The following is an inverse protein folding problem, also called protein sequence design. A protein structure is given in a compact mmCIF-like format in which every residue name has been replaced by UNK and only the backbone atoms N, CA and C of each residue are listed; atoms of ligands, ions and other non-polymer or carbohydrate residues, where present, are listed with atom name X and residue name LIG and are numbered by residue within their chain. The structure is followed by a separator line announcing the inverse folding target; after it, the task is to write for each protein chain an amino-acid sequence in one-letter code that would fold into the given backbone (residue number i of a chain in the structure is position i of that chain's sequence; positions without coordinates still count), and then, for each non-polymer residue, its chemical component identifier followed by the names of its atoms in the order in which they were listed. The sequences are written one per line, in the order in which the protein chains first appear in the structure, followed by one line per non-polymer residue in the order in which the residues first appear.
data_IF_584375975330
#
_entry.id   IF_584375975330
#
_cell.length_a   1.000
_cell.length_b   1.000
_cell.length_c   1.000
_cell.angle_alpha   90.00
_cell.angle_beta   90.00
_cell.angle_gamma   90.00
#
_symmetry.space_group_name_H-M   'P 1'
#
loop_
_entity.id
_entity.type
_entity.pdbx_description
1 polymer ?
#
# COMPACT_ATOMS: atom_id res chain seq x y z
N UNK A 1 -11.63 0.25 -2.51
CA UNK A 1 -10.79 0.68 -3.40
C UNK A 1 -11.19 1.59 -4.97
N UNK A 2 -12.36 1.66 -5.42
CA UNK A 2 -12.70 2.87 -6.82
C UNK A 2 -13.73 3.78 -6.31
N UNK A 3 -13.73 4.84 -6.80
CA UNK A 3 -14.91 5.87 -6.48
C UNK A 3 -15.95 5.25 -7.50
N UNK A 4 -17.40 5.92 -6.80
CA UNK A 4 -18.26 5.16 -7.62
C UNK A 4 -19.22 6.62 -7.68
N UNK A 5 -18.68 7.35 -8.97
CA UNK A 5 -19.62 8.67 -9.35
C UNK A 5 -20.91 8.47 -9.13
N UNK A 6 -21.30 9.88 -9.32
CA UNK A 6 -23.28 9.87 -9.42
C UNK A 6 -23.40 10.59 -10.75
N UNK A 7 -24.29 10.07 -11.36
CA UNK A 7 -24.70 10.05 -12.55
C UNK A 7 -24.71 11.34 -13.27
N UNK A 8 -24.65 12.28 -12.91
CA UNK A 8 -23.98 13.70 -12.78
C UNK A 8 -22.53 13.80 -13.12
N UNK A 9 -22.16 13.66 -11.90
CA UNK A 9 -20.19 13.28 -12.54
C UNK A 9 -20.25 12.22 -13.98
N UNK A 10 -21.02 11.11 -14.01
CA UNK A 10 -20.60 10.69 -15.27
C UNK A 10 -20.92 10.93 -16.63
N UNK A 11 -21.81 12.24 -16.78
CA UNK A 11 -22.08 12.69 -17.82
C UNK A 11 -21.69 13.28 -18.06
N UNK A 12 -20.28 13.90 -17.36
CA UNK A 12 -19.00 14.82 -18.16
C UNK A 12 -17.60 14.38 -18.03
N UNK A 13 -18.06 12.99 -17.81
CA UNK A 13 -16.79 12.23 -17.31
C UNK A 13 -16.14 11.44 -18.26
N UNK A 14 -14.87 12.04 -18.85
CA UNK A 14 -13.92 11.82 -19.35
C UNK A 14 -12.48 10.67 -18.98
N UNK A 15 -12.45 9.36 -18.89
CA UNK A 15 -11.77 8.39 -18.57
C UNK A 15 -9.93 9.56 -19.11
N UNK A 16 -9.08 9.70 -18.09
CA UNK A 16 -7.68 9.42 -18.15
C UNK A 16 -7.00 8.01 -18.66
N UNK A 17 -7.61 6.97 -18.29
CA UNK A 17 -7.26 5.62 -17.98
C UNK A 17 -8.37 4.80 -18.47
N UNK A 18 -8.40 3.75 -19.64
CA UNK A 18 -9.28 2.77 -19.63
C UNK A 18 -9.06 1.16 -18.53
N UNK A 19 -9.86 0.47 -18.43
CA UNK A 19 -9.58 -1.23 -17.77
C UNK A 19 -10.33 -1.54 -18.74
N UNK A 20 -9.91 -2.41 -19.31
CA UNK A 20 -10.72 -3.65 -20.02
C UNK A 20 -10.43 -4.92 -19.30
N UNK A 21 -11.77 -5.71 -18.28
CA UNK A 21 -11.22 -6.62 -17.44
C UNK A 21 -12.23 -7.59 -18.44
N UNK A 22 -11.43 -8.53 -19.12
CA UNK A 22 -12.26 -9.86 -19.43
C UNK A 22 -11.96 -11.26 -18.60
N UNK A 23 -12.45 -11.39 -17.63
CA UNK A 23 -11.93 -12.59 -16.80
C UNK A 23 -12.16 -13.81 -17.13
N UNK A 24 -12.69 -14.02 -18.17
CA UNK A 24 -13.30 -15.56 -18.97
C UNK A 24 -12.56 -15.22 -19.97
N UNK A 25 -11.54 -14.66 -20.70
CA UNK A 25 -10.77 -14.72 -21.71
C UNK A 25 -9.46 -15.08 -21.82
N UNK A 26 -8.71 -16.50 -22.54
CA UNK A 26 -7.81 -16.61 -22.14
C UNK A 26 -7.13 -16.54 -23.22
N UNK A 27 -5.57 -16.10 -22.86
CA UNK A 27 -4.65 -16.28 -23.80
C UNK A 27 -4.06 -17.74 -24.38
N UNK A 28 -5.09 -18.46 -25.37
CA UNK A 28 -4.31 -19.38 -25.54
C UNK A 28 -2.69 -19.87 -26.31
N UNK A 29 -2.47 -18.77 -27.07
CA UNK A 29 -1.51 -19.23 -27.62
C UNK A 29 -0.60 -17.79 -27.22
N UNK A 30 -0.47 -18.27 -25.61
CA UNK A 30 0.64 -17.50 -24.96
C UNK A 30 2.27 -17.80 -24.65
N UNK A 31 2.41 -19.26 -24.95
CA UNK A 31 3.40 -19.71 -25.13
C UNK A 31 4.17 -18.87 -26.26
N UNK A 32 3.95 -19.05 -28.06
CA UNK A 32 4.16 -17.92 -28.73
C UNK A 32 4.32 -17.31 -28.53
N UNK A 33 3.68 -16.56 -27.82
CA UNK A 33 3.62 -14.89 -27.68
C UNK A 33 4.96 -14.74 -25.68
N UNK A 34 5.67 -15.71 -25.62
CA UNK A 34 6.56 -15.53 -24.50
C UNK A 34 5.77 -15.34 -23.65
N UNK A 35 4.74 -15.96 -23.08
CA UNK A 35 3.60 -15.23 -21.77
C UNK A 35 4.04 -16.89 -20.93
N UNK A 36 3.80 -16.60 -19.74
CA UNK A 36 4.18 -17.74 -18.81
C UNK A 36 2.63 -18.34 -18.87
N UNK A 37 1.60 -17.66 -18.74
CA UNK A 37 0.27 -18.50 -18.52
C UNK A 37 -0.64 -18.11 -19.40
N UNK A 38 -1.73 -18.70 -19.47
CA UNK A 38 -3.07 -18.36 -20.03
C UNK A 38 -3.61 -16.83 -19.69
N UNK A 39 -3.19 -16.36 -18.19
CA UNK A 39 -3.55 -14.80 -17.69
C UNK A 39 -2.57 -14.45 -18.46
N UNK A 40 -2.95 -12.83 -18.69
CA UNK A 40 -2.41 -11.77 -18.90
C UNK A 40 -3.03 -10.36 -18.73
N UNK A 41 -1.91 -9.33 -18.37
CA UNK A 41 -1.90 -8.16 -17.64
C UNK A 41 -1.29 -7.41 -18.53
N UNK A 42 -1.73 -6.26 -19.41
CA UNK A 42 -1.03 -5.73 -20.53
C UNK A 42 -1.58 -4.27 -20.57
N UNK A 43 -0.93 -3.49 -20.94
CA UNK A 43 -0.67 -2.07 -21.15
C UNK A 43 0.08 -1.31 -22.10
N UNK A 44 -0.63 -0.43 -22.47
CA UNK A 44 -0.64 0.37 -23.37
C UNK A 44 -0.12 2.01 -23.04
N UNK A 45 0.81 2.22 -22.96
CA UNK A 45 1.09 3.59 -22.02
C UNK A 45 1.14 4.50 -23.27
N UNK A 46 0.84 4.12 -24.50
CA UNK A 46 0.36 5.51 -25.16
C UNK A 46 -0.94 5.73 -25.55
N UNK A 47 -1.98 4.62 -25.58
CA UNK A 47 -3.21 5.02 -25.54
C UNK A 47 -4.04 5.43 -23.93
N UNK A 48 -3.03 4.74 -23.41
CA UNK A 48 -3.49 4.49 -21.41
C UNK A 48 -4.42 3.82 -21.36
N UNK A 49 -4.38 2.44 -21.71
CA UNK A 49 -4.88 1.11 -21.83
C UNK A 49 -4.20 0.33 -20.88
N UNK A 50 -5.33 -0.52 -19.86
CA UNK A 50 -4.93 -1.86 -19.73
C UNK A 50 -5.83 -2.94 -19.55
N UNK A 51 -5.35 -4.15 -20.59
CA UNK A 51 -6.35 -5.00 -20.57
C UNK A 51 -5.95 -6.36 -19.50
N UNK A 52 -6.89 -6.95 -19.08
CA UNK A 52 -6.82 -8.16 -18.24
C UNK A 52 -7.57 -9.41 -18.61
N UNK A 53 -7.34 -10.15 -18.99
CA UNK A 53 -7.10 -11.34 -19.83
C UNK A 53 -6.95 -12.52 -18.46
N UNK A 54 -8.56 -13.46 -18.01
CA UNK A 54 -8.16 -14.68 -17.55
C UNK A 54 -7.88 -14.65 -15.66
N UNK A 55 -7.98 -13.27 -15.40
CA UNK A 55 -8.22 -13.88 -13.80
C UNK A 55 -9.38 -12.89 -13.14
N UNK A 56 -10.15 -12.93 -12.34
CA UNK A 56 -11.22 -12.33 -11.50
C UNK A 56 -10.62 -11.88 -10.28
N UNK A 57 -9.23 -11.99 -9.98
CA UNK A 57 -8.63 -11.07 -8.89
C UNK A 57 -8.79 -9.66 -9.36
N UNK A 58 -9.27 -9.12 -8.45
CA UNK A 58 -10.06 -7.32 -8.29
C UNK A 58 -8.39 -6.27 -8.26
N UNK A 59 -7.57 -7.23 -7.66
CA UNK A 59 -6.67 -6.12 -7.56
C UNK A 59 -5.11 -5.91 -8.43
N UNK A 60 -5.71 -6.60 -9.80
CA UNK A 60 -4.98 -6.76 -11.05
C UNK A 60 -5.39 -5.26 -11.53
N UNK A 61 -6.98 -4.60 -11.55
CA UNK A 61 -6.94 -3.32 -11.85
C UNK A 61 -6.55 -2.44 -11.00
N UNK A 62 -6.42 -2.47 -9.69
CA UNK A 62 -6.05 -1.87 -8.50
C UNK A 62 -4.54 -1.02 -8.64
N UNK A 63 -3.71 -2.31 -8.68
CA UNK A 63 -3.00 -2.46 -8.91
C UNK A 63 -1.80 -2.09 -10.49
N UNK A 64 -2.84 -2.35 -11.14
CA UNK A 64 -2.07 -1.83 -12.80
C UNK A 64 -2.41 0.06 -12.72
N UNK A 65 -3.80 0.22 -12.16
CA UNK A 65 -3.76 2.06 -11.93
C UNK A 65 -2.20 2.45 -11.39
N UNK A 66 -2.28 1.68 -10.54
CA UNK A 66 -0.67 2.10 -9.49
C UNK A 66 0.26 2.01 -10.23
N UNK A 67 0.57 1.28 -10.97
CA UNK A 67 1.76 1.27 -12.01
C UNK A 67 1.62 2.50 -13.22
N UNK A 68 0.26 2.45 -13.51
CA UNK A 68 0.20 3.30 -14.46
C UNK A 68 0.59 4.95 -13.78
N UNK A 69 0.42 5.39 -12.66
CA UNK A 69 0.63 6.59 -11.61
C UNK A 69 2.56 6.29 -11.59
N UNK A 70 2.85 5.35 -11.21
CA UNK A 70 4.49 5.10 -11.28
C UNK A 70 5.11 5.33 -12.36
N UNK A 71 3.85 5.43 -13.59
CA UNK A 71 4.90 5.98 -14.82
C UNK A 71 4.70 7.22 -15.07
N UNK A 72 3.61 8.08 -14.68
CA UNK A 72 3.11 9.25 -15.36
C UNK A 72 3.85 10.06 -13.97
N UNK A 73 3.35 9.92 -13.22
CA UNK A 73 3.98 10.91 -12.12
C UNK A 73 5.08 11.49 -11.91
N UNK A 74 6.41 10.34 -11.96
CA UNK A 74 7.57 10.88 -11.57
C UNK A 74 7.79 11.65 -12.89
N UNK A 75 7.65 11.47 -13.86
CA UNK A 75 7.67 12.01 -15.21
C UNK A 75 7.26 13.89 -15.24
N UNK A 76 6.35 13.91 -14.00
CA UNK A 76 6.27 15.30 -13.85
C UNK A 76 6.45 15.89 -12.45
N UNK A 77 6.98 15.20 -11.91
CA UNK A 77 8.05 15.64 -10.97
C UNK A 77 6.99 15.35 -9.33
N UNK A 78 6.12 14.53 -9.48
CA UNK A 78 5.42 13.66 -8.24
C UNK A 78 6.02 12.68 -7.83
N UNK A 79 6.53 12.58 -6.80
CA UNK A 79 6.90 10.83 -6.08
C UNK A 79 5.48 10.25 -5.87
N UNK A 80 5.98 9.10 -6.52
CA UNK A 80 5.00 8.02 -6.42
C UNK A 80 4.99 6.92 -5.74
N UNK A 81 4.77 6.63 -4.78
CA UNK A 81 4.63 6.06 -3.46
C UNK A 81 4.15 4.65 -3.46
N UNK A 82 4.25 3.52 -2.84
CA UNK A 82 4.20 2.36 -2.23
C UNK A 82 4.19 2.59 -0.83
N UNK A 83 3.34 3.28 -0.24
CA UNK A 83 3.59 3.72 1.11
C UNK A 83 1.95 3.76 1.82
N UNK A 84 1.94 3.68 3.29
CA UNK A 84 0.83 4.10 3.61
C UNK A 84 1.10 5.80 4.40
N UNK A 85 0.04 6.47 4.93
CA UNK A 85 0.01 7.80 5.02
C UNK A 85 -0.82 7.99 6.28
N UNK A 86 -0.38 8.70 7.45
CA UNK A 86 -1.08 9.38 7.80
C UNK A 86 -0.77 11.06 8.54
N UNK A 87 -1.43 11.71 9.38
CA UNK A 87 -1.20 13.36 9.53
C UNK A 87 -1.81 13.64 10.99
N UNK A 88 -0.90 14.22 11.92
CA UNK A 88 -1.43 14.68 13.09
C UNK A 88 -2.66 14.86 13.11
N UNK A 89 -3.15 15.18 14.00
CA UNK A 89 -4.85 15.57 14.64
C UNK A 89 -4.65 16.98 14.32
N UNK A 90 -3.89 17.65 14.36
CA UNK A 90 -4.16 19.33 13.34
C UNK A 90 -4.44 19.27 12.08
N UNK A 91 -3.26 18.51 11.55
CA UNK A 91 -3.18 18.48 9.68
C UNK A 91 -2.32 19.60 9.54
N UNK A 92 -1.11 19.85 10.14
CA UNK A 92 0.20 20.35 10.08
C UNK A 92 1.47 19.54 9.47
N UNK A 93 1.13 17.87 9.56
CA UNK A 93 2.52 17.46 8.93
C UNK A 93 2.24 15.97 8.56
N UNK A 94 2.77 15.43 8.24
CA UNK A 94 2.10 14.22 7.66
C UNK A 94 3.33 13.16 7.91
N UNK A 95 3.06 11.99 7.86
CA UNK A 95 4.06 10.54 8.23
C UNK A 95 3.93 9.90 7.29
N UNK A 96 4.80 9.32 6.27
CA UNK A 96 5.08 7.94 5.39
C UNK A 96 5.81 7.01 5.74
N UNK A 97 4.65 5.33 5.85
CA UNK A 97 6.04 4.57 5.86
C UNK A 97 5.50 3.82 5.04
N UNK A 98 7.03 3.32 4.55
CA UNK A 98 6.88 2.15 3.55
C UNK A 98 7.84 0.92 4.16
N UNK A 99 7.42 0.03 3.30
CA UNK A 99 7.77 -1.64 4.02
C UNK A 99 7.09 -2.73 3.08
N UNK A 100 7.23 -3.69 2.75
CA UNK A 100 6.58 -4.86 2.00
C UNK A 100 5.08 -5.26 2.79
N UNK A 101 4.70 -6.53 2.30
CA UNK A 101 3.54 -6.88 3.14
C UNK A 101 3.96 -7.34 4.32
N UNK A 102 3.02 -7.35 5.62
CA UNK A 102 2.86 -7.86 6.81
C UNK A 102 4.09 -7.25 7.88
N UNK A 103 4.87 -5.60 7.14
CA UNK A 103 5.57 -5.11 8.54
C UNK A 103 5.23 -4.20 8.76
N UNK A 104 3.72 -4.16 8.87
CA UNK A 104 3.47 -3.03 9.87
C UNK A 104 2.46 -1.82 9.59
N UNK A 105 3.14 -1.59 7.88
CA UNK A 105 2.39 -0.50 7.72
C UNK A 105 0.75 -0.09 7.47
N UNK A 106 -0.13 -1.19 7.54
CA UNK A 106 -1.44 -0.24 7.69
C UNK A 106 -1.73 0.04 9.31
N UNK A 107 -0.97 -1.35 10.60
CA UNK A 107 -1.33 -1.02 12.01
C UNK A 107 -0.34 0.43 12.06
N UNK A 108 0.70 0.72 11.60
CA UNK A 108 1.36 2.00 11.95
C UNK A 108 0.64 3.06 11.92
N UNK A 109 -0.07 3.36 10.27
CA UNK A 109 -0.63 4.35 9.95
C UNK A 109 -2.07 4.45 10.74
N UNK A 110 -2.90 3.59 10.61
CA UNK A 110 -4.06 3.83 11.35
C UNK A 110 -4.12 3.71 12.78
N UNK A 111 -3.34 4.58 13.53
CA UNK A 111 -2.89 5.19 14.54
C UNK A 111 -4.03 6.21 15.47
N UNK A 112 -5.21 5.90 16.35
CA UNK A 112 -5.98 6.43 16.44
C UNK A 112 -5.83 8.12 16.86
N UNK A 113 -4.38 8.43 17.35
CA UNK A 113 -4.58 10.21 17.74
C UNK A 113 -3.86 10.70 16.15
N UNK A 114 -3.88 10.20 15.17
CA UNK A 114 -3.10 10.56 13.53
C UNK A 114 -4.73 10.37 12.76
N UNK A 115 -5.14 10.89 11.58
CA UNK A 115 -5.86 11.20 10.73
C UNK A 115 -5.40 10.64 9.66
N UNK A 116 -6.20 8.97 9.16
CA UNK A 116 -4.84 8.24 7.91
C UNK A 116 -5.25 9.05 6.71
N UNK A 117 -4.28 9.28 5.60
CA UNK A 117 -4.57 9.91 4.63
C UNK A 117 -4.97 8.47 3.50
N UNK A 118 -4.21 7.17 3.52
CA UNK A 118 -4.43 6.49 3.11
C UNK A 118 -3.34 5.05 3.57
N UNK A 119 -3.36 4.27 3.15
CA UNK A 119 -3.14 2.32 3.51
C UNK A 119 -2.03 1.86 2.25
N UNK A 120 -1.88 2.55 1.23
CA UNK A 120 -1.01 1.61 -0.05
C UNK A 120 -0.57 2.30 -0.95
N UNK A 121 -1.02 3.41 -1.38
CA UNK A 121 -0.67 3.98 -2.84
C UNK A 121 -0.95 5.79 -2.68
N UNK A 122 0.41 6.02 -2.66
CA UNK A 122 0.09 7.53 -2.88
C UNK A 122 1.07 8.48 -3.52
N UNK A 123 0.57 9.49 -3.55
CA UNK A 123 1.40 10.63 -4.26
C UNK A 123 2.03 11.84 -3.40
N UNK A 124 3.25 12.61 -4.10
CA UNK A 124 3.75 13.72 -3.24
C UNK A 124 4.02 14.31 -4.16
N UNK A 125 3.50 15.53 -4.19
CA UNK A 125 3.56 16.73 -4.99
C UNK A 125 4.05 18.34 -4.13
N UNK A 126 3.48 19.16 -5.02
CA UNK A 126 4.36 20.36 -4.46
C UNK A 126 3.24 21.15 -3.26
N UNK A 127 2.02 20.18 -3.29
CA UNK A 127 1.23 20.52 -1.59
C UNK A 127 1.07 19.83 -1.18
N UNK A 128 1.02 18.59 -1.09
CA UNK A 128 1.29 17.64 0.54
C UNK A 128 1.32 16.21 -0.78
N UNK A 129 0.79 15.68 0.30
CA UNK A 129 0.65 14.29 0.31
C UNK A 129 -0.77 13.78 -0.15
N UNK A 130 -1.21 12.95 -0.77
CA UNK A 130 -2.32 12.45 -1.41
C UNK A 130 -2.20 11.05 -1.51
N UNK A 131 -3.50 10.31 -1.31
CA UNK A 131 -3.97 9.25 -1.86
C UNK A 131 -4.73 8.99 -3.35
N UNK A 132 -3.92 7.51 -3.93
CA UNK A 132 -4.87 7.65 -5.07
C UNK A 132 -6.14 6.57 -4.78
N UNK A 133 -6.75 6.14 -3.81
CA UNK A 133 -7.65 5.26 -4.19
C UNK A 133 -8.80 5.85 -3.25
N UNK A 134 -9.67 5.63 -3.64
CA UNK A 134 -10.89 6.29 -3.38
C UNK A 134 -11.48 5.01 -1.92
N UNK A 135 -10.87 4.17 -1.79
CA UNK A 135 -11.03 3.24 -0.71
C UNK A 135 -9.44 2.06 0.06
N UNK A 136 -9.85 1.81 0.53
CA UNK A 136 -8.88 0.49 1.03
C UNK A 136 -9.22 -1.00 0.72
N UNK A 137 -8.23 -1.57 -0.02
CA UNK A 137 -8.39 -3.00 0.15
C UNK A 137 -7.42 -3.71 0.94
N UNK A 138 -7.81 -4.26 1.67
CA UNK A 138 -7.34 -4.78 2.75
C UNK A 138 -7.29 -6.79 2.91
N UNK A 139 -6.47 -7.52 2.74
CA UNK A 139 -6.34 -9.09 3.02
C UNK A 139 -6.84 -9.29 4.38
N UNK A 140 -7.87 -10.32 4.45
CA UNK A 140 -8.79 -10.55 5.40
C UNK A 140 -8.57 -11.76 6.19
N UNK A 141 -7.54 -12.52 5.79
CA UNK A 141 -7.23 -14.02 5.97
C UNK A 141 -7.26 -13.97 7.92
N UNK A 142 -7.88 -14.76 8.55
CA UNK A 142 -7.57 -14.86 9.96
C UNK A 142 -7.85 -12.78 10.38
N UNK A 143 -8.96 -12.29 10.05
CA UNK A 143 -9.48 -11.14 10.80
C UNK A 143 -10.11 -10.90 12.22
N UNK A 144 -9.11 -10.55 12.61
CA UNK A 144 -9.49 -10.59 14.38
C UNK A 144 -9.93 -9.07 14.62
N UNK A 145 -11.06 -8.97 15.10
CA UNK A 145 -11.19 -7.47 15.82
C UNK A 145 -10.61 -6.76 16.73
N UNK A 146 -10.18 -7.65 17.83
CA UNK A 146 -8.97 -6.91 18.66
C UNK A 146 -7.84 -6.51 18.06
N UNK A 147 -7.14 -7.29 17.36
CA UNK A 147 -5.46 -7.03 16.67
C UNK A 147 -5.70 -6.18 15.08
N UNK A 148 -7.09 -6.13 14.76
CA UNK A 148 -7.42 -5.13 13.64
C UNK A 148 -8.78 -4.65 13.21
N UNK A 149 -9.06 -3.78 14.80
CA UNK A 149 -10.47 -3.29 14.55
C UNK A 149 -10.41 -2.09 13.48
N UNK A 150 -9.58 -1.56 13.21
CA UNK A 150 -10.15 -0.43 12.13
C UNK A 150 -10.79 -1.03 10.78
N UNK A 151 -9.78 -2.43 10.26
CA UNK A 151 -10.47 -3.20 9.08
C UNK A 151 -12.11 -3.32 9.64
N UNK A 152 -11.71 -4.76 10.66
CA UNK A 152 -12.67 -5.30 11.06
C UNK A 152 -14.65 -3.97 11.21
N UNK A 153 -13.96 -2.94 11.62
CA UNK A 153 -15.57 -1.83 11.93
C UNK A 153 -15.75 -1.16 10.67
N UNK A 154 -14.64 -1.20 9.41
CA UNK A 154 -14.80 -0.83 8.09
C UNK A 154 -15.72 -1.77 7.34
N UNK A 155 -15.62 -3.01 7.37
CA UNK A 155 -16.66 -4.02 7.04
C UNK A 155 -18.00 -4.02 7.19
N UNK A 156 -18.64 -2.83 6.83
CA UNK A 156 -20.14 -2.25 6.64
C UNK A 156 -20.87 -2.86 5.19
N UNK A 157 -22.21 -2.17 5.20
CA UNK A 157 -23.26 -2.74 3.66
C UNK A 157 -21.94 -1.28 3.20
N UNK A 158 -21.79 -2.01 1.49
CA UNK A 158 -21.07 -1.41 0.63
C UNK A 158 -19.64 -1.65 0.60
N UNK A 159 -19.37 -2.37 1.55
CA UNK A 159 -18.05 -3.33 1.60
C UNK A 159 -18.13 -4.70 0.36
N UNK A 160 -17.33 -4.40 -0.26
CA UNK A 160 -17.19 -5.75 -1.19
C UNK A 160 -16.16 -6.78 -0.60
N UNK A 161 -16.53 -8.04 -0.35
CA UNK A 161 -15.89 -9.20 0.17
C UNK A 161 -15.26 -10.28 -1.03
N UNK A 162 -13.87 -10.71 -1.42
CA UNK A 162 -13.39 -11.47 -2.42
C UNK A 162 -12.67 -12.67 -2.07
N UNK A 163 -13.65 -14.06 -2.34
CA UNK A 163 -12.77 -14.89 -2.19
C UNK A 163 -12.84 -15.43 -0.28
N UNK A 164 -13.86 -14.17 -0.06
CA UNK A 164 -14.51 -14.77 1.26
C UNK A 164 -16.02 -15.09 1.58
N UNK A 165 -16.13 -16.51 2.28
CA UNK A 165 -16.95 -17.19 2.30
C UNK A 165 -18.06 -16.58 3.42
N UNK A 166 -19.10 -16.73 3.00
CA UNK A 166 -20.58 -16.29 3.55
C UNK A 166 -21.58 -17.52 3.79
N UNK A 167 -21.68 -17.65 5.23
CA UNK A 167 -23.16 -19.15 5.50
C UNK A 167 -24.58 -18.56 4.91
N UNK A 168 -24.87 -19.47 4.86
CA UNK A 168 -26.67 -18.97 4.81
C UNK A 168 -27.42 -18.08 5.86
N UNK A 169 -26.66 -17.83 6.97
CA UNK A 169 -27.25 -16.52 8.25
C UNK A 169 -26.18 -15.23 7.67
N UNK A 170 -25.46 -15.38 6.85
CA UNK A 170 -24.76 -13.66 6.57
C UNK A 170 -23.72 -13.75 7.40
N UNK A 171 -23.06 -14.94 7.86
CA UNK A 171 -21.68 -15.10 8.81
C UNK A 171 -20.71 -15.05 7.85
N UNK A 172 -19.77 -14.05 8.66
CA UNK A 172 -18.43 -14.19 7.34
C UNK A 172 -17.73 -15.29 8.26
N UNK A 173 -16.74 -15.74 7.72
CA UNK A 173 -15.77 -16.46 7.98
C UNK A 173 -14.21 -16.55 7.55
N UNK A 174 -13.80 -15.61 8.51
CA UNK A 174 -12.37 -15.06 7.80
C UNK A 174 -11.41 -16.00 7.91
N UNK A 175 -11.30 -16.69 8.73
CA UNK A 175 -10.36 -18.11 8.54
C UNK A 175 -10.86 -19.43 7.63
N UNK A 176 -11.85 -19.41 6.51
CA UNK A 176 -11.87 -20.49 5.44
C UNK A 176 -11.18 -19.69 4.42
N UNK A 177 -10.21 -20.95 4.12
CA UNK A 177 -9.35 -20.87 3.22
C UNK A 177 -9.49 -21.99 2.31
N UNK A 178 -11.05 -22.41 1.65
CA UNK A 178 -11.77 -23.22 1.12
C UNK A 178 -11.48 -22.61 -0.72
N UNK A 179 -11.29 -21.31 -0.80
CA UNK A 179 -11.17 -20.70 -1.80
C UNK A 179 -9.98 -20.46 -2.07
N UNK A 180 -9.50 -19.84 -1.04
CA UNK A 180 -8.18 -19.11 -1.55
C UNK A 180 -7.13 -18.63 -0.19
N UNK A 181 -6.28 -18.27 0.17
CA UNK A 181 -5.35 -17.73 1.18
C UNK A 181 -5.63 -15.91 0.98
N UNK A 182 -5.76 -15.85 -0.51
CA UNK A 182 -5.88 -14.71 -0.98
C UNK A 182 -7.30 -13.81 -0.44
N UNK A 183 -7.62 -13.94 0.87
CA UNK A 183 -8.93 -13.30 0.54
C UNK A 183 -8.85 -11.78 0.74
N UNK A 184 -9.93 -10.71 0.61
CA UNK A 184 -10.05 -9.72 0.85
C UNK A 184 -10.97 -8.69 1.06
N UNK A 185 -10.77 -7.75 1.04
CA UNK A 185 -12.11 -6.67 1.25
C UNK A 185 -11.73 -5.59 0.65
N UNK A 186 -12.90 -4.79 0.02
CA UNK A 186 -12.50 -3.38 -0.46
C UNK A 186 -14.13 -2.83 0.42
N UNK A 187 -13.47 -1.79 0.77
CA UNK A 187 -14.48 -0.61 1.51
C UNK A 187 -13.86 1.07 1.40
N UNK A 188 -15.35 2.05 0.88
CA UNK A 188 -14.95 2.99 0.47
C UNK A 188 -14.18 3.79 1.96
N UNK A 189 -13.34 4.71 1.48
CA UNK A 189 -12.58 5.30 2.10
C UNK A 189 -13.02 5.85 3.14
N UNK A 190 -14.33 6.38 3.52
CA UNK A 190 -15.24 6.88 4.59
C UNK A 190 -15.63 5.93 5.48
N UNK A 191 -15.22 4.45 5.47
CA UNK A 191 -16.03 4.02 6.52
C UNK A 191 -14.85 3.86 7.36
N UNK A 192 -13.37 4.63 7.69
CA UNK A 192 -12.64 4.95 8.22
C UNK A 192 -13.02 5.90 9.58
N UNK A 193 -13.00 5.78 10.43
CA UNK A 193 -13.67 7.26 11.05
C UNK A 193 -12.37 7.91 11.19
N UNK A 194 -11.37 7.84 10.91
CA UNK A 194 -10.16 9.06 11.89
C UNK A 194 -9.65 9.08 10.43
N UNK A 195 -10.56 9.80 9.27
CA UNK A 195 -10.03 9.87 8.16
C UNK A 195 -9.20 11.34 8.06
N UNK A 196 -8.74 11.84 7.30
CA UNK A 196 -8.05 13.36 7.28
C UNK A 196 -9.00 13.53 6.23
N UNK A 197 -9.52 15.49 6.63
CA UNK A 197 -10.52 16.31 5.79
C UNK A 197 -9.62 17.52 5.12
N UNK A 198 -9.88 17.71 3.63
CA UNK A 198 -10.52 16.91 2.52
C UNK A 198 -10.05 15.31 2.78
N UNK A 199 -10.97 14.44 2.46
CA UNK A 199 -10.78 13.12 2.15
C UNK A 199 -9.17 12.81 1.42
N UNK A 200 -8.64 12.27 1.59
CA UNK A 200 -7.49 11.78 0.58
C UNK A 200 -6.20 12.48 0.74
N UNK A 201 -6.16 14.21 1.16
CA UNK A 201 -4.80 15.23 1.17
C UNK A 201 -4.61 15.26 2.50
N UNK A 202 -3.03 15.20 2.51
CA UNK A 202 -2.71 15.66 3.85
C UNK A 202 -1.55 16.86 3.54
N UNK A 203 -0.85 17.38 4.38
CA UNK A 203 0.13 18.13 4.34
C UNK A 203 1.52 17.64 4.07
N UNK A 204 2.84 18.28 3.63
CA UNK A 204 3.99 17.82 3.28
C UNK A 204 4.16 16.63 4.28
N UNK A 205 4.69 15.79 4.23
CA UNK A 205 5.31 14.57 4.70
C UNK A 205 6.53 15.29 5.67
N UNK A 206 6.96 15.33 6.94
CA UNK A 206 7.71 15.56 7.96
C UNK A 206 8.71 14.44 8.20
N UNK A 207 8.07 13.48 8.47
CA UNK A 207 8.37 11.52 8.80
C UNK A 207 8.67 10.96 7.74
N UNK A 208 9.52 10.47 7.22
CA UNK A 208 9.84 9.55 6.25
C UNK A 208 10.43 7.93 6.96
N UNK A 209 9.42 6.93 7.15
CA UNK A 209 9.90 5.86 8.09
C UNK A 209 9.81 4.53 7.24
N UNK A 210 10.83 4.18 7.13
CA UNK A 210 10.93 2.67 6.12
C UNK A 210 11.34 1.67 7.24
N UNK A 211 10.09 0.77 7.13
CA UNK A 211 9.78 -0.77 8.14
C UNK A 211 10.29 -1.63 6.97
N UNK A 212 11.74 -2.54 8.30
CA UNK A 212 11.98 -3.41 7.44
C UNK A 212 11.92 -4.88 8.43
N UNK A 213 11.63 -6.16 8.46
CA UNK A 213 11.61 -7.13 9.38
C UNK A 213 13.24 -7.33 8.89
N UNK A 214 13.63 -7.85 9.99
CA UNK A 214 14.97 -8.32 10.03
C UNK A 214 15.46 -9.77 10.40
N UNK A 215 15.64 -10.48 9.43
CA UNK A 215 15.79 -12.05 9.52
C UNK A 215 17.17 -12.72 10.71
N UNK A 216 17.77 -11.77 10.66
CA UNK A 216 18.88 -12.49 11.70
C UNK A 216 19.37 -11.90 13.00
N UNK A 217 18.37 -10.59 13.04
CA UNK A 217 18.13 -10.31 14.57
C UNK A 217 19.49 -9.03 14.77
N UNK A 218 20.16 -8.50 13.33
CA UNK A 218 21.61 -8.03 13.54
C UNK A 218 21.15 -6.37 13.66
N UNK A 219 19.84 -5.65 12.92
CA UNK A 219 20.01 -4.18 13.10
C UNK A 219 19.30 -3.60 14.20
N UNK A 220 19.50 -2.66 14.30
CA UNK A 220 19.28 -1.92 15.40
C UNK A 220 17.78 -1.47 15.16
N UNK A 221 17.12 -1.18 16.70
CA UNK A 221 15.46 -1.21 16.18
C UNK A 221 15.46 0.16 15.82
N UNK A 222 15.93 1.18 15.93
CA UNK A 222 15.89 2.68 15.06
C UNK A 222 16.82 2.92 15.07
N UNK A 223 17.13 3.17 13.83
CA UNK A 223 18.10 4.02 13.10
C UNK A 223 17.90 5.68 12.29
N UNK A 224 18.09 7.04 12.43
CA UNK A 224 18.34 7.70 11.74
C UNK A 224 18.67 8.24 10.80
N UNK A 225 18.62 8.16 9.61
CA UNK A 225 19.37 8.14 8.44
C UNK A 225 19.81 9.41 7.78
N UNK A 226 20.87 9.55 7.31
CA UNK A 226 21.33 10.72 6.39
C UNK A 226 20.60 10.49 4.92
N UNK A 227 20.19 11.85 4.34
CA UNK A 227 19.73 11.39 2.83
C UNK A 227 20.43 10.37 2.15
N UNK A 228 21.29 10.34 1.98
CA UNK A 228 22.22 9.23 1.27
C UNK A 228 21.98 7.88 1.46
N UNK A 229 21.84 7.72 2.56
CA UNK A 229 21.05 6.06 3.35
C UNK A 229 20.10 5.88 3.05
N UNK A 230 18.99 7.15 3.42
CA UNK A 230 17.63 7.08 3.21
C UNK A 230 17.27 6.36 1.86
N UNK A 231 18.18 6.76 0.38
CA UNK A 231 18.35 6.88 -0.85
C UNK A 231 18.50 5.82 -0.71
N UNK A 232 19.47 5.14 -0.28
CA UNK A 232 20.18 3.76 -0.17
C UNK A 232 19.14 2.38 0.23
N UNK A 233 18.77 2.76 1.46
CA UNK A 233 17.54 2.00 1.44
C UNK A 233 16.24 1.94 1.36
N UNK A 234 15.83 2.80 0.11
CA UNK A 234 14.72 3.29 -0.46
C UNK A 234 15.13 2.47 -1.54
N UNK A 235 16.12 2.85 -2.66
CA UNK A 235 16.29 1.99 -3.44
C UNK A 235 16.71 -0.11 -3.58
N UNK A 236 17.04 -0.04 -2.65
CA UNK A 236 17.35 -1.53 -2.08
C UNK A 236 15.87 -2.36 -1.50
N UNK A 237 15.15 -1.46 -0.68
CA UNK A 237 14.01 -2.01 -0.31
C UNK A 237 13.90 -3.34 0.34
N UNK A 238 15.27 -3.00 1.28
CA UNK A 238 15.55 -4.47 1.98
C UNK A 238 14.79 -4.71 3.26
N UNK A 239 14.16 -5.77 2.90
CA UNK A 239 13.23 -6.51 4.72
C UNK A 239 13.35 -7.66 4.37
N UNK A 240 13.02 -8.52 5.47
CA UNK A 240 12.17 -10.06 5.55
C UNK A 240 10.85 -10.28 5.13
N UNK A 241 10.82 -11.23 4.30
CA UNK A 241 9.07 -12.09 3.74
C UNK A 241 8.99 -12.53 5.40
N UNK A 242 8.09 -12.45 5.63
CA UNK A 242 7.20 -12.88 6.96
C UNK A 242 6.23 -14.38 6.71
N UNK A 243 6.52 -15.25 7.91
CA UNK A 243 5.78 -16.15 7.67
C UNK A 243 4.29 -16.17 7.84
N UNK A 244 3.95 -16.51 6.51
CA UNK A 244 2.16 -15.89 6.32
C UNK A 244 1.65 -15.12 5.42
N UNK A 245 2.85 -14.29 4.96
CA UNK A 245 2.57 -13.03 4.42
C UNK A 245 2.20 -13.36 2.27
N UNK A 246 2.92 -14.43 2.12
CA UNK A 246 3.20 -15.06 0.67
C UNK A 246 3.38 -16.89 0.47
N UNK A 247 3.08 -17.46 -0.18
CA UNK A 247 2.37 -18.59 -0.29
C UNK A 247 4.01 -19.40 -0.45
N UNK A 248 4.21 -20.22 1.37
CA UNK A 248 4.95 -21.03 1.40
C UNK A 248 6.37 -20.38 1.82
N UNK A 249 5.90 -19.27 2.00
CA UNK A 249 6.83 -18.71 3.31
C UNK A 249 6.86 -18.87 4.49
N UNK A 250 7.50 -20.14 5.43
CA UNK A 250 7.20 -20.19 6.79
C UNK A 250 8.39 -19.64 7.75
N UNK A 251 9.21 -19.49 6.96
CA UNK A 251 10.27 -18.45 7.83
C UNK A 251 10.76 -17.34 8.02
N UNK A 252 11.32 -16.30 8.02
CA UNK A 252 11.73 -15.20 7.91
C UNK A 252 12.85 -15.30 6.51
N UNK A 253 12.87 -14.94 5.92
CA UNK A 253 13.28 -14.74 4.72
C UNK A 253 13.77 -13.13 3.52
N UNK A 254 15.10 -12.54 3.92
CA UNK A 254 15.66 -11.69 3.47
C UNK A 254 15.33 -11.85 2.18
N UNK A 255 14.82 -10.20 1.94
CA UNK A 255 14.29 -9.98 0.08
C UNK A 255 14.80 -8.61 -0.01
N UNK A 256 14.68 -8.31 -1.34
CA UNK A 256 14.78 -7.15 -1.46
C UNK A 256 13.98 -6.46 -2.63
N UNK A 257 13.23 -5.53 -2.54
CA UNK A 257 11.99 -4.67 -2.99
C UNK A 257 12.62 -3.44 -3.74
N UNK A 258 12.66 -3.28 -4.68
CA UNK A 258 13.10 -1.54 -5.37
C UNK A 258 12.27 -0.76 -4.93
N UNK A 259 12.87 0.14 -3.98
CA UNK A 259 11.58 0.98 -4.18
C UNK A 259 9.73 0.76 -2.51
N UNK A 260 10.44 -0.41 -2.51
CA UNK A 260 9.00 -1.18 -1.51
C UNK A 260 8.50 -1.39 -2.54
N UNK A 261 8.37 -1.61 -4.14
CA UNK A 261 7.30 -1.83 -4.79
C UNK A 261 8.04 -2.36 -5.89
N UNK A 262 8.88 -3.30 -6.20
CA UNK A 262 9.64 -3.36 -7.66
C UNK A 262 9.00 -4.08 -8.67
N UNK A 263 7.46 -4.23 -8.29
CA UNK A 263 6.39 -5.49 -9.16
C UNK A 263 5.60 -4.19 -9.70
N UNK A 264 5.73 -3.02 -9.60
CA UNK A 264 4.87 -1.77 -9.98
C UNK A 264 5.65 -0.91 -10.78
N UNK A 265 7.05 -0.53 -10.57
CA UNK A 265 7.83 0.33 -11.30
C UNK A 265 7.91 -0.18 -12.55
N UNK A 266 7.47 1.26 -13.63
CA UNK A 266 7.31 1.03 -14.98
C UNK A 266 8.72 2.35 -15.43
N UNK A 267 9.42 2.92 -14.42
CA UNK A 267 11.39 3.63 -14.60
C UNK A 267 12.17 2.65 -13.98
N UNK A 268 13.16 3.34 -14.45
CA UNK A 268 14.36 2.53 -13.31
C UNK A 268 14.09 3.49 -12.21
N UNK A 269 14.58 2.55 -11.17
CA UNK A 269 14.71 2.62 -9.72
C UNK A 269 15.11 4.37 -9.08
N UNK A 270 16.14 4.42 -10.12
CA UNK A 270 16.69 5.51 -9.13
C UNK A 270 15.93 7.20 -9.75
N UNK A 271 14.67 6.76 -10.64
CA UNK A 271 13.62 8.07 -10.92
C UNK A 271 12.97 8.35 -9.53
N UNK A 272 12.52 7.20 -9.00
CA UNK A 272 11.59 7.44 -7.76
C UNK A 272 11.96 7.78 -6.66
N UNK A 273 13.43 7.58 -6.50
CA UNK A 273 14.42 7.70 -5.42
C UNK A 273 14.83 9.29 -5.63
N UNK A 274 15.05 9.72 -6.62
CA UNK A 274 15.06 11.11 -6.65
C UNK A 274 13.80 11.92 -6.32
N UNK A 275 12.87 11.31 -6.74
CA UNK A 275 11.67 12.36 -6.84
C UNK A 275 11.20 12.04 -5.43
N UNK A 276 11.97 11.21 -4.58
CA UNK A 276 11.04 11.46 -3.10
C UNK A 276 12.79 12.10 -2.39
N UNK A 277 13.48 11.70 -2.61
CA UNK A 277 14.94 12.43 -2.06
C UNK A 277 14.51 14.37 -2.47
N UNK A 278 14.37 14.45 -3.49
CA UNK A 278 13.54 15.95 -3.89
C UNK A 278 12.60 16.30 -3.23
N UNK A 279 11.45 15.94 -2.50
CA UNK A 279 10.84 16.22 -1.70
C UNK A 279 11.55 16.36 -0.20
N UNK A 280 12.11 15.29 0.17
CA UNK A 280 12.26 15.05 1.49
C UNK A 280 13.33 16.27 1.36
N UNK A 281 13.87 16.80 0.94
CA UNK A 281 14.83 18.16 1.04
C UNK A 281 14.07 19.26 1.28
N UNK A 282 13.22 19.29 0.31
CA UNK A 282 12.39 20.54 0.01
C UNK A 282 11.72 21.08 1.34
N UNK A 283 11.33 19.64 2.04
CA UNK A 283 10.68 19.88 3.49
C UNK A 283 11.13 19.72 4.30
N UNK A 284 12.74 19.43 4.54
CA UNK A 284 13.10 19.03 5.65
C UNK A 284 12.84 17.87 6.46
N UNK A 285 12.07 16.80 5.70
CA UNK A 285 11.89 15.38 5.70
C UNK A 285 12.82 14.72 7.04
N UNK A 286 12.23 14.65 7.97
CA UNK A 286 13.36 13.50 9.08
C UNK A 286 12.96 11.97 8.07
N UNK A 287 14.32 11.33 8.17
CA UNK A 287 14.37 9.91 7.70
C UNK A 287 14.59 8.98 8.84
N UNK A 288 13.72 7.94 9.17
CA UNK A 288 13.56 7.07 9.94
C UNK A 288 13.66 5.62 9.56
N UNK A 289 14.44 4.62 10.05
CA UNK A 289 14.54 3.54 9.48
C UNK A 289 14.11 2.76 10.67
N UNK A 290 13.04 1.92 10.80
CA UNK A 290 12.52 0.80 11.86
C UNK A 290 12.94 -0.52 11.92
N UNK A 291 13.47 -1.67 12.01
CA UNK A 291 13.49 -3.13 12.46
C UNK A 291 12.81 -3.38 13.15
N UNK A 292 11.74 -4.33 12.71
CA UNK A 292 10.73 -5.34 13.33
C UNK A 292 11.75 -6.68 13.30
N UNK A 293 11.98 -6.98 14.47
CA UNK A 293 13.07 -8.12 15.27
C UNK A 293 11.27 -9.78 15.42
N UNK A 294 11.34 -10.30 15.17
CA UNK A 294 11.00 -11.59 15.37
C UNK A 294 9.47 -11.68 15.54
N UNK A 295 8.85 -12.65 15.21
CA UNK A 295 7.26 -12.88 15.62
C UNK A 295 6.91 -12.62 16.98
N UNK A 296 7.32 -12.67 18.16
CA UNK A 296 7.06 -12.50 19.03
C UNK A 296 7.52 -10.78 19.97
N UNK A 297 8.55 -10.57 19.78
CA UNK A 297 8.60 -9.36 19.77
C UNK A 297 7.78 -7.90 19.08
N UNK A 298 7.21 -8.49 17.88
CA UNK A 298 6.20 -7.54 17.14
C UNK A 298 5.30 -7.01 18.09
N UNK A 299 4.66 -7.88 19.01
CA UNK A 299 3.88 -6.87 19.67
C UNK A 299 4.26 -6.11 20.55
N UNK A 300 5.50 -6.21 21.55
CA UNK A 300 6.29 -5.76 22.10
C UNK A 300 6.81 -4.02 21.63
N UNK A 301 7.28 -4.59 20.39
CA UNK A 301 7.84 -3.62 19.38
C UNK A 301 7.25 -2.42 19.15
N UNK A 302 5.85 -2.85 18.18
CA UNK A 302 4.70 -1.96 18.22
C UNK A 302 4.31 -1.27 19.46
N UNK A 303 4.22 -1.61 20.74
CA UNK A 303 3.98 -0.49 21.09
C UNK A 303 5.08 0.37 21.84
N UNK A 304 6.30 0.26 22.02
CA UNK A 304 7.60 0.92 22.01
C UNK A 304 7.53 1.93 21.00
N UNK A 305 7.23 1.33 19.34
CA UNK A 305 7.14 2.19 18.58
C UNK A 305 6.14 3.34 18.42
N UNK A 306 5.09 3.01 18.63
CA UNK A 306 3.69 3.94 19.09
C UNK A 306 3.99 4.68 19.86
N UNK A 307 4.95 4.51 21.06
CA UNK A 307 5.42 5.37 22.34
C UNK A 307 6.57 6.25 21.71
N UNK A 308 6.96 5.88 20.57
CA UNK A 308 8.31 6.95 19.89
C UNK A 308 7.67 7.53 19.12
N UNK A 309 6.92 7.08 18.03
CA UNK A 309 6.20 8.02 17.14
C UNK A 309 5.09 9.30 18.20
N UNK A 310 4.96 8.88 19.42
CA UNK A 310 4.41 10.19 19.78
C UNK A 310 5.22 10.87 20.29
N UNK A 311 6.46 10.55 20.68
CA UNK A 311 7.53 11.21 21.66
C UNK A 311 8.61 11.50 20.48
N UNK A 312 8.62 11.09 19.26
CA UNK A 312 9.60 11.77 18.21
C UNK A 312 9.24 12.92 17.66
N UNK A 313 7.92 13.42 17.96
CA UNK A 313 7.13 14.65 17.58
C UNK A 313 7.82 15.93 18.63
N UNK A 314 8.96 15.55 19.87
CA UNK A 314 9.54 16.35 20.51
C UNK A 314 10.53 16.36 20.47
N UNK A 315 11.38 15.78 19.40
CA UNK A 315 12.82 16.16 19.22
C UNK A 315 12.70 16.13 17.87
#
# INVERSE_FOLDING_TARGET
MFIRPSKEQLENFEPDFVVYNASKAKVENYKELGLNSETAVVFNLTTKEQVILNTWYGGEMKKGMFSMMNYFNPLRGIASMHCSANTNMEETESAIFFGLSGTGKTTLSTDPKRKLIGDDEHGWDNEGVFNYEGGCYAKVINLDKESEPDIYNAIKRDALLENVTVDANGKIDFADKSVTENTRVSYPIHHIENIVKPISKGPHAKQVIFLSADAFGVLPPVSILNPAQAQYYFLSGFTAKLAGTERGITEPTPTFSACFGAAFLSLHPTKYAEELVKKMEMTGAKHTWLTLVGTELANVFLSVILVVSSTLSWM
#
